data_IF_470922890709
#
_entry.id   IF_470922890709
#
_cell.length_a   1.000
_cell.length_b   1.000
_cell.length_c   1.000
_cell.angle_alpha   90.00
_cell.angle_beta   90.00
_cell.angle_gamma   90.00
#
_symmetry.space_group_name_H-M   'P 1'
#
loop_
_entity.id
_entity.type
_entity.pdbx_description
1 polymer ?
#
# COMPACT_ATOMS: atom_id res chain seq x y z
N UNK A 1 -37.90 -30.73 -19.39
CA UNK A 1 -37.07 -30.04 -18.43
C UNK A 1 -37.15 -28.89 -17.57
N UNK A 2 -37.13 -29.60 -16.66
CA UNK A 2 -37.32 -28.47 -15.15
C UNK A 2 -36.17 -27.49 -15.02
N UNK A 3 -35.97 -26.21 -15.67
CA UNK A 3 -34.97 -25.18 -15.01
C UNK A 3 -34.76 -25.61 -13.33
N UNK A 4 -33.95 -25.08 -13.16
CA UNK A 4 -33.49 -25.19 -11.49
C UNK A 4 -33.93 -23.36 -11.23
N UNK A 5 -34.20 -23.07 -9.97
CA UNK A 5 -34.84 -21.97 -9.19
C UNK A 5 -33.27 -20.51 -9.90
N UNK A 6 -34.06 -19.56 -10.60
CA UNK A 6 -32.84 -18.99 -10.49
C UNK A 6 -32.31 -18.57 -9.63
N UNK A 7 -30.51 -18.43 -9.78
CA UNK A 7 -29.95 -17.88 -8.58
C UNK A 7 -30.39 -16.21 -8.37
N UNK A 8 -30.15 -16.02 -7.34
CA UNK A 8 -30.10 -14.41 -6.55
C UNK A 8 -29.64 -13.54 -8.16
N UNK A 9 -30.20 -12.34 -8.42
CA UNK A 9 -30.02 -11.52 -9.59
C UNK A 9 -28.86 -10.75 -9.12
N UNK A 10 -27.61 -10.71 -9.58
CA UNK A 10 -26.47 -9.83 -9.03
C UNK A 10 -26.88 -8.47 -9.20
N UNK A 11 -26.96 -7.53 -8.03
CA UNK A 11 -27.65 -6.22 -7.92
C UNK A 11 -26.63 -5.39 -8.24
N UNK A 12 -24.94 -5.35 -8.45
CA UNK A 12 -24.01 -4.91 -8.70
C UNK A 12 -22.78 -5.38 -8.17
N UNK A 13 -21.19 -4.78 -8.71
CA UNK A 13 -20.04 -4.96 -8.98
C UNK A 13 -19.51 -3.69 -8.46
N UNK A 14 -18.71 -4.56 -7.48
CA UNK A 14 -17.23 -3.34 -7.54
C UNK A 14 -16.66 -4.14 -8.05
N UNK A 15 -15.38 -3.50 -8.95
CA UNK A 15 -13.99 -3.22 -9.30
C UNK A 15 -12.79 -2.89 -8.37
N UNK A 16 -11.66 -3.48 -8.74
CA UNK A 16 -10.97 -2.79 -8.11
C UNK A 16 -10.34 -2.15 -9.56
N UNK A 17 -9.54 -0.93 -9.84
CA UNK A 17 -8.63 0.58 -10.72
C UNK A 17 -7.80 -0.36 -11.38
N UNK A 18 -6.48 -0.84 -10.26
CA UNK A 18 -5.20 -1.39 -11.07
C UNK A 18 -5.05 -2.55 -11.71
N UNK A 19 -4.91 -2.53 -13.04
CA UNK A 19 -5.12 -3.95 -13.27
C UNK A 19 -6.38 -4.64 -13.36
N UNK A 20 -7.29 -4.12 -13.00
CA UNK A 20 -8.50 -4.87 -13.24
C UNK A 20 -9.44 -3.71 -14.37
N UNK A 21 -9.76 -2.66 -13.90
CA UNK A 21 -10.56 -1.40 -14.74
C UNK A 21 -9.27 -0.59 -15.88
N UNK A 22 -8.32 -0.50 -15.47
CA UNK A 22 -7.05 0.02 -15.95
C UNK A 22 -6.03 -1.16 -16.28
N UNK A 23 -4.98 -0.34 -17.21
CA UNK A 23 -3.86 -1.14 -17.43
C UNK A 23 -3.06 -0.95 -16.12
N UNK A 24 -2.36 -2.42 -15.65
CA UNK A 24 -1.30 -2.00 -14.48
C UNK A 24 -0.59 -1.45 -14.92
N UNK A 25 0.13 -0.60 -14.23
CA UNK A 25 1.25 0.04 -14.27
C UNK A 25 2.17 -0.24 -12.75
N UNK A 26 3.50 -0.67 -13.28
CA UNK A 26 4.52 -0.26 -12.22
C UNK A 26 4.74 0.89 -11.69
N UNK A 27 3.90 0.96 -10.75
CA UNK A 27 4.32 2.29 -10.24
C UNK A 27 5.81 1.76 -9.12
N UNK A 28 6.83 2.04 -9.56
CA UNK A 28 7.97 2.09 -8.96
C UNK A 28 7.88 2.76 -7.34
N UNK A 29 7.36 1.81 -6.95
CA UNK A 29 7.29 2.08 -4.94
C UNK A 29 8.71 2.75 -4.59
N UNK A 30 9.73 2.07 -4.87
CA UNK A 30 10.74 2.06 -4.61
C UNK A 30 11.36 3.98 -5.28
N UNK A 31 10.76 4.34 -6.15
CA UNK A 31 11.13 5.80 -7.14
C UNK A 31 10.11 6.70 -5.78
N UNK A 32 9.25 6.37 -5.71
CA UNK A 32 8.01 7.43 -4.80
C UNK A 32 8.74 6.97 -3.25
N UNK A 33 9.26 6.22 -2.51
CA UNK A 33 9.86 6.68 -1.13
C UNK A 33 11.41 6.78 -1.48
N UNK A 34 12.17 6.61 -2.02
CA UNK A 34 13.36 7.66 -2.24
C UNK A 34 12.86 9.18 -2.61
N UNK A 35 11.79 9.49 -3.23
CA UNK A 35 11.44 11.03 -3.84
C UNK A 35 11.31 11.49 -2.28
N UNK A 36 10.23 10.58 -1.54
CA UNK A 36 10.02 11.16 -0.24
C UNK A 36 10.79 11.12 1.04
N UNK A 37 11.82 10.08 0.82
CA UNK A 37 13.00 10.15 1.23
C UNK A 37 13.94 11.54 1.62
N UNK A 38 14.54 11.26 0.28
CA UNK A 38 14.95 12.60 0.26
C UNK A 38 14.53 13.93 0.71
N UNK A 39 13.49 14.52 0.06
CA UNK A 39 12.29 15.65 0.83
C UNK A 39 12.29 15.70 2.45
N UNK A 40 12.51 14.54 3.41
CA UNK A 40 12.53 14.40 4.20
C UNK A 40 14.21 14.45 5.28
N UNK A 41 14.93 13.76 4.52
CA UNK A 41 16.28 13.80 5.28
C UNK A 41 16.57 12.92 4.07
N UNK A 42 17.76 14.89 3.41
CA UNK A 42 18.56 14.18 2.08
C UNK A 42 19.54 13.53 2.33
N UNK A 43 20.02 13.53 3.64
CA UNK A 43 21.62 12.70 3.96
C UNK A 43 21.19 11.84 4.91
N UNK A 44 20.34 11.26 5.07
CA UNK A 44 19.97 9.76 5.55
C UNK A 44 18.73 8.93 4.52
N UNK A 45 18.64 9.55 2.91
CA UNK A 45 17.50 9.37 2.53
C UNK A 45 17.38 7.46 1.93
N UNK A 46 18.49 6.90 1.61
CA UNK A 46 19.11 6.00 1.74
C UNK A 46 17.64 4.27 2.78
N UNK A 47 18.52 5.11 3.87
CA UNK A 47 18.39 4.21 5.02
C UNK A 47 16.52 4.60 5.45
N UNK A 48 16.42 5.86 5.50
CA UNK A 48 14.79 6.11 5.47
C UNK A 48 13.80 5.18 4.10
N UNK A 49 14.82 5.20 2.79
CA UNK A 49 14.04 4.70 1.64
C UNK A 49 13.97 3.02 2.10
N UNK A 50 14.97 2.19 2.76
CA UNK A 50 14.95 0.80 2.42
C UNK A 50 13.63 0.70 4.14
N UNK A 51 13.69 1.30 5.10
CA UNK A 51 12.87 1.35 6.38
C UNK A 51 11.67 1.39 5.64
N UNK A 52 11.03 2.55 5.07
CA UNK A 52 9.46 2.64 4.10
C UNK A 52 9.26 1.50 3.58
N UNK A 53 10.14 1.30 2.40
CA UNK A 53 9.78 -0.05 1.92
C UNK A 53 9.47 -1.49 2.81
N UNK A 54 10.80 -1.70 3.71
CA UNK A 54 10.68 -2.84 4.80
C UNK A 54 8.93 -2.68 5.27
N UNK A 55 8.95 -1.27 6.08
CA UNK A 55 7.39 -1.06 6.72
C UNK A 55 6.47 -1.49 5.85
N UNK A 56 6.36 -0.88 4.23
CA UNK A 56 5.19 -0.83 3.74
C UNK A 56 5.19 -2.51 3.23
N UNK A 57 6.17 -3.08 2.76
CA UNK A 57 5.75 -4.86 2.41
C UNK A 57 5.48 -5.66 3.91
N UNK A 58 5.85 -5.12 5.02
CA UNK A 58 5.43 -6.14 6.01
C UNK A 58 3.65 -5.88 6.79
N UNK A 59 3.21 -4.46 6.21
CA UNK A 59 1.81 -4.11 5.72
C UNK A 59 1.00 -4.95 4.49
N UNK A 60 1.80 -5.12 3.79
CA UNK A 60 1.03 -5.80 2.36
C UNK A 60 1.22 -7.16 2.61
N UNK A 61 2.36 -7.95 3.49
CA UNK A 61 1.80 -9.20 3.85
C UNK A 61 0.61 -9.61 4.68
N UNK A 62 0.48 -8.51 5.55
CA UNK A 62 -0.08 -8.44 6.87
C UNK A 62 -1.97 -8.59 6.10
N UNK A 63 -1.97 -7.67 5.33
CA UNK A 63 -3.16 -7.94 4.21
C UNK A 63 -3.88 -8.94 3.57
N UNK A 64 -2.73 -10.11 3.33
CA UNK A 64 -2.81 -10.69 2.66
C UNK A 64 -3.50 -12.10 3.34
N UNK A 65 -3.22 -11.88 4.59
CA UNK A 65 -3.20 -12.64 6.16
C UNK A 65 -4.87 -12.79 6.88
N UNK A 66 -5.24 -11.27 6.77
CA UNK A 66 -6.25 -10.42 7.62
C UNK A 66 -7.19 -10.02 6.90
N UNK A 67 -7.01 -9.60 5.59
CA UNK A 67 -7.84 -8.71 4.81
C UNK A 67 -8.49 -7.13 5.48
N UNK A 68 -7.28 -6.91 6.20
CA UNK A 68 -7.46 -5.56 6.82
C UNK A 68 -6.54 -4.47 5.82
N UNK A 69 -7.38 -3.69 5.82
CA UNK A 69 -6.69 -2.46 5.09
C UNK A 69 -5.68 -1.67 6.08
N UNK A 70 -4.73 -0.97 5.62
CA UNK A 70 -3.81 -0.39 6.42
C UNK A 70 -3.29 1.10 5.75
N UNK A 71 -3.16 2.55 6.80
CA UNK A 71 -3.11 3.59 6.06
C UNK A 71 -1.74 4.08 5.77
N UNK A 72 -1.54 5.33 4.95
CA UNK A 72 -0.46 5.74 4.85
C UNK A 72 0.24 6.17 6.01
N UNK A 73 -0.63 6.55 6.81
CA UNK A 73 -0.36 7.22 8.30
C UNK A 73 0.39 6.30 9.22
N UNK A 74 -0.09 4.87 8.76
CA UNK A 74 0.51 3.99 9.54
C UNK A 74 1.75 3.33 9.37
N UNK A 75 1.76 3.75 7.73
CA UNK A 75 3.26 3.45 7.51
C UNK A 75 3.93 4.37 8.41
N UNK A 76 3.95 5.57 7.86
CA UNK A 76 4.87 6.38 8.33
C UNK A 76 5.21 6.50 9.49
N UNK A 77 3.90 6.21 10.55
CA UNK A 77 4.26 6.04 12.27
C UNK A 77 5.05 5.04 12.66
N UNK A 78 5.08 3.88 11.91
CA UNK A 78 6.14 3.00 12.20
C UNK A 78 7.50 2.75 11.58
N UNK A 79 7.63 3.43 10.60
CA UNK A 79 8.52 4.17 9.97
C UNK A 79 9.66 4.94 11.20
N UNK A 80 8.93 6.36 12.00
CA UNK A 80 9.27 6.98 12.65
C UNK A 80 9.58 6.17 14.09
N UNK A 81 9.07 5.28 14.45
CA UNK A 81 9.29 4.54 15.11
C UNK A 81 10.48 3.88 15.19
N UNK A 82 10.58 3.34 13.67
CA UNK A 82 11.94 2.17 13.88
C UNK A 82 13.42 2.88 13.29
N UNK A 83 13.17 4.72 12.80
CA UNK A 83 14.34 5.34 13.02
C UNK A 83 14.43 6.34 13.61
N UNK A 84 13.36 6.60 14.35
CA UNK A 84 13.57 7.73 15.47
C UNK A 84 13.47 9.19 14.79
N UNK A 85 13.29 9.60 13.36
CA UNK A 85 13.00 10.64 12.66
C UNK A 85 11.34 11.00 12.90
N UNK A 86 11.02 12.10 12.80
CA UNK A 86 9.63 12.66 12.35
C UNK A 86 9.25 12.17 11.09
N UNK A 87 9.08 11.33 10.25
CA UNK A 87 8.70 11.30 8.57
C UNK A 87 7.08 12.01 8.65
N UNK A 88 6.58 12.12 9.48
CA UNK A 88 5.32 13.08 8.92
C UNK A 88 5.17 14.66 9.35
N UNK A 89 6.32 15.03 9.90
CA UNK A 89 6.05 16.70 9.47
C UNK A 89 7.42 16.91 8.81
N UNK A 90 7.89 16.59 8.03
CA UNK A 90 8.69 16.68 6.85
C UNK A 90 7.90 17.59 5.32
#
# INVERSE_FOLDING_TARGET
>A
MSSGPAGPAVRGVLFDWGGTLSRWADVDLLDLWQAAARHIDADRADELTESLLAVEAAMWRRTETTQQSTSLSDVLAEATRTLGVDVAEA
#
